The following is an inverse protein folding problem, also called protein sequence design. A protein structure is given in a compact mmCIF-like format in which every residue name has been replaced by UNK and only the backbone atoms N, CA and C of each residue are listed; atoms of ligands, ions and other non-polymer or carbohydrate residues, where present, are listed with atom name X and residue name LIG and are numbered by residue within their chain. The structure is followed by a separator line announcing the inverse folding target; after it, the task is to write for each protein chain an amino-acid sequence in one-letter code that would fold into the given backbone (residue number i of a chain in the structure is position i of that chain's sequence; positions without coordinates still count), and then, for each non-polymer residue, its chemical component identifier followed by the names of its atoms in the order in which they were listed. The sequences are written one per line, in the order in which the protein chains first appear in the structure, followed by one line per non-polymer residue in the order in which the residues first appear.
data_IF_422813225607
#
_entry.id   IF_422813225607
#
_cell.length_a   1.000
_cell.length_b   1.000
_cell.length_c   1.000
_cell.angle_alpha   90.00
_cell.angle_beta   90.00
_cell.angle_gamma   90.00
#
_symmetry.space_group_name_H-M   'P 1'
#
loop_
_entity.id
_entity.type
_entity.pdbx_description
1 polymer ?
#
# COMPACT_ATOMS: atom_id res chain seq x y z
N UNK A 1 19.32 -8.61 -18.59
CA UNK A 1 19.24 -8.46 -17.57
C UNK A 1 18.91 -7.36 -16.75
N UNK A 2 19.33 -5.87 -17.17
CA UNK A 2 19.61 -4.91 -16.19
C UNK A 2 18.34 -4.47 -15.96
N UNK A 3 16.67 -4.95 -16.43
CA UNK A 3 15.62 -4.63 -16.18
C UNK A 3 15.19 -5.82 -14.61
N UNK A 4 15.66 -7.01 -14.73
CA UNK A 4 15.49 -8.04 -13.82
C UNK A 4 16.35 -7.57 -12.32
N UNK A 5 17.86 -6.91 -12.34
CA UNK A 5 18.24 -6.33 -11.23
C UNK A 5 17.44 -5.36 -10.34
N UNK A 6 17.58 -4.54 -11.46
CA UNK A 6 15.99 -3.31 -11.37
C UNK A 6 14.89 -3.40 -10.68
N UNK A 7 14.26 -4.72 -10.80
CA UNK A 7 12.88 -5.23 -10.03
C UNK A 7 13.53 -6.01 -8.94
N UNK A 8 14.63 -6.79 -8.98
CA UNK A 8 15.35 -7.32 -7.72
C UNK A 8 15.48 -6.30 -6.49
N UNK A 9 16.15 -5.62 -6.81
CA UNK A 9 16.44 -4.30 -6.16
C UNK A 9 15.37 -3.74 -5.32
N UNK A 10 14.45 -3.12 -6.16
CA UNK A 10 13.26 -2.59 -5.53
C UNK A 10 12.34 -3.57 -5.14
N UNK A 11 12.39 -5.00 -5.63
CA UNK A 11 11.79 -5.64 -3.79
C UNK A 11 12.38 -6.02 -2.58
N UNK A 12 13.64 -5.44 -2.67
CA UNK A 12 14.36 -5.60 -1.49
C UNK A 12 13.97 -4.62 -1.05
N UNK A 13 14.36 -3.58 -1.10
CA UNK A 13 13.80 -1.87 -0.70
C UNK A 13 12.13 -2.19 0.00
N UNK A 14 11.92 -2.34 -0.65
CA UNK A 14 9.76 -2.70 -0.31
C UNK A 14 9.86 -3.54 0.60
N UNK A 15 10.56 -4.76 0.92
CA UNK A 15 10.81 -5.56 1.82
C UNK A 15 11.33 -4.97 2.89
N UNK A 16 12.68 -4.20 2.95
CA UNK A 16 13.31 -3.46 4.19
C UNK A 16 12.13 -2.70 4.79
N UNK A 17 11.48 -1.60 3.75
CA UNK A 17 10.93 0.08 4.14
C UNK A 17 9.55 -1.00 5.04
N UNK A 18 8.77 -2.06 4.04
CA UNK A 18 7.94 -2.38 4.67
C UNK A 18 8.25 -3.34 6.54
N UNK A 19 9.87 -4.07 6.75
CA UNK A 19 10.12 -4.37 8.03
C UNK A 19 9.99 -2.95 8.72
N UNK A 20 10.33 -1.56 8.49
CA UNK A 20 11.07 -0.99 8.97
C UNK A 20 9.59 -0.04 9.51
N UNK A 21 8.66 0.05 8.70
CA UNK A 21 7.38 0.09 8.90
C UNK A 21 6.17 -0.26 10.08
N UNK A 22 6.69 -1.12 10.05
CA UNK A 22 6.36 -2.49 11.60
C UNK A 22 6.98 -1.92 12.75
N UNK A 23 8.16 -1.23 13.11
CA UNK A 23 8.80 -1.01 14.65
C UNK A 23 8.15 0.41 14.41
N UNK A 24 7.14 0.77 13.54
CA UNK A 24 5.72 2.23 13.86
C UNK A 24 4.66 1.68 14.62
N UNK A 25 4.49 1.27 15.99
CA UNK A 25 3.25 0.93 16.40
C UNK A 25 2.56 1.38 16.15
N UNK A 26 1.98 1.53 15.07
CA UNK A 26 0.56 1.88 14.56
C UNK A 26 -0.76 1.55 14.94
N UNK A 27 -0.42 0.17 15.65
CA UNK A 27 -1.45 -0.84 16.44
C UNK A 27 -1.50 -0.28 17.92
N UNK A 28 -0.76 0.77 18.38
CA UNK A 28 -1.59 1.95 19.69
C UNK A 28 -2.44 2.93 19.13
N UNK A 29 -1.96 3.58 17.83
CA UNK A 29 -3.36 4.26 17.14
C UNK A 29 -4.52 3.79 16.71
N UNK A 30 -4.59 2.72 15.78
CA UNK A 30 -5.67 1.72 15.27
C UNK A 30 -5.49 0.48 15.96
N UNK A 31 -6.77 -0.23 16.66
CA UNK A 31 -6.31 -1.14 16.91
C UNK A 31 -6.73 -2.63 16.18
N UNK A 32 -6.56 -2.09 15.05
CA UNK A 32 -6.54 -3.19 14.15
C UNK A 32 -5.69 -3.98 13.17
N UNK A 33 -5.74 -5.39 13.74
CA UNK A 33 -4.53 -5.93 13.15
C UNK A 33 -4.39 -6.01 11.62
N UNK A 34 -3.20 -5.50 11.00
CA UNK A 34 -2.48 -5.77 9.53
C UNK A 34 -3.05 -4.36 8.95
N UNK A 35 -2.96 -3.16 9.89
CA UNK A 35 -3.23 -1.96 9.42
C UNK A 35 -1.28 -1.43 9.50
N UNK A 36 -1.19 -1.10 8.36
CA UNK A 36 0.04 -0.85 7.88
C UNK A 36 0.02 1.14 7.33
N UNK A 37 1.12 1.86 7.78
CA UNK A 37 1.21 3.11 7.24
C UNK A 37 0.88 2.91 5.61
N UNK A 38 1.50 1.91 4.98
CA UNK A 38 1.37 2.23 3.10
C UNK A 38 2.98 2.87 3.00
N UNK A 39 3.55 2.74 3.43
CA UNK A 39 5.48 3.23 3.35
C UNK A 39 5.80 1.96 2.36
N UNK A 40 5.68 1.10 2.00
CA UNK A 40 5.56 -0.04 1.12
C UNK A 40 4.95 0.23 -0.08
N UNK A 41 4.18 1.45 -0.11
CA UNK A 41 3.25 1.94 -1.32
C UNK A 41 4.00 2.53 -2.40
N UNK A 42 4.85 3.50 -1.53
CA UNK A 42 5.89 3.94 -2.34
C UNK A 42 6.70 3.49 -3.98
N UNK A 43 7.12 1.89 -3.08
CA UNK A 43 8.13 1.32 -3.97
C UNK A 43 6.80 0.69 -4.97
N UNK A 44 5.73 0.55 -4.85
CA UNK A 44 4.80 -0.02 -5.93
C UNK A 44 4.41 1.30 -6.75
N UNK A 45 3.86 2.35 -6.23
CA UNK A 45 3.72 3.42 -7.40
C UNK A 45 5.28 3.98 -8.69
N UNK A 46 6.29 3.88 -7.60
CA UNK A 46 7.27 4.10 -8.28
C UNK A 46 7.97 2.51 -9.49
N UNK A 47 7.01 1.91 -8.76
CA UNK A 47 7.14 0.56 -10.07
C UNK A 47 6.36 0.72 -11.12
N UNK A 48 5.23 1.03 -10.83
CA UNK A 48 3.94 1.78 -11.71
C UNK A 48 4.32 2.56 -12.82
N UNK A 49 5.48 3.84 -12.13
CA UNK A 49 5.66 4.97 -13.09
C UNK A 49 6.80 4.53 -13.69
N UNK A 50 8.30 3.85 -13.40
CA UNK A 50 9.14 3.50 -14.11
C UNK A 50 9.45 1.68 -14.79
N UNK A 51 8.56 1.06 -14.38
CA UNK A 51 8.81 0.04 -14.39
C UNK A 51 7.27 -0.68 -15.14
N UNK A 52 6.65 -0.21 -15.25
CA UNK A 52 5.47 -0.47 -15.60
C UNK A 52 4.48 -1.26 -14.69
N UNK A 53 3.31 -1.97 -15.15
CA UNK A 53 2.03 -2.21 -14.56
C UNK A 53 2.56 -3.80 -14.02
N UNK A 54 2.49 -4.51 -15.12
CA UNK A 54 3.05 -5.89 -15.11
C UNK A 54 3.73 -6.30 -13.48
N UNK A 55 5.60 -5.34 -13.82
CA UNK A 55 6.45 -5.13 -12.55
C UNK A 55 5.69 -4.68 -11.07
N UNK A 56 4.90 -3.46 -11.29
CA UNK A 56 4.02 -3.30 -10.29
C UNK A 56 3.11 -4.36 -9.60
N UNK A 57 2.54 -5.04 -10.35
CA UNK A 57 1.78 -5.90 -9.95
C UNK A 57 2.73 -7.19 -9.25
N UNK A 58 3.83 -7.13 -9.69
CA UNK A 58 4.78 -8.60 -9.48
C UNK A 58 5.71 -8.14 -7.82
N UNK A 59 5.78 -6.90 -7.76
CA UNK A 59 6.58 -6.37 -6.72
C UNK A 59 5.89 -6.89 -5.58
N UNK A 60 4.30 -6.18 -6.17
CA UNK A 60 3.08 -5.74 -4.93
C UNK A 60 2.92 -7.07 -4.18
N UNK A 61 2.58 -7.85 -5.11
CA UNK A 61 1.88 -9.76 -5.31
C UNK A 61 3.40 -10.24 -3.40
N UNK A 62 4.38 -10.53 -4.62
CA UNK A 62 5.22 -11.17 -3.62
C UNK A 62 5.79 -10.27 -2.62
N UNK A 63 6.07 -8.89 -2.21
CA UNK A 63 5.90 -8.28 -0.82
C UNK A 63 4.85 -8.60 0.08
N UNK A 64 3.64 -8.74 -0.39
CA UNK A 64 2.38 -9.16 0.39
C UNK A 64 2.41 -10.29 0.68
N UNK A 65 3.46 -11.22 0.03
CA UNK A 65 3.69 -12.57 0.28
C UNK A 65 4.77 -12.90 1.07
N UNK A 66 5.94 -12.17 1.00
CA UNK A 66 6.93 -12.74 1.40
C UNK A 66 6.81 -11.64 3.08
N UNK A 67 6.40 -10.69 3.10
CA UNK A 67 6.13 -10.15 4.02
C UNK A 67 4.62 -10.84 5.26
N UNK A 68 3.49 -11.55 4.31
CA UNK A 68 3.05 -12.30 5.43
C UNK A 68 3.33 -13.66 5.77
N UNK A 69 4.14 -14.13 4.83
CA UNK A 69 5.21 -15.28 5.56
C UNK A 69 5.89 -15.37 6.61
N UNK A 70 6.95 -13.99 6.61
CA UNK A 70 7.98 -13.72 7.24
C UNK A 70 7.72 -12.74 8.60
N UNK A 71 6.07 -12.12 8.64
CA UNK A 71 6.24 -11.22 9.74
C UNK A 71 4.84 -11.21 9.61
N UNK A 72 3.74 -12.00 9.23
CA UNK A 72 2.21 -11.69 9.52
C UNK A 72 1.79 -13.52 9.41
N UNK A 73 0.41 -13.44 9.66
CA UNK A 73 -0.67 -14.53 9.24
C UNK A 73 -1.76 -14.59 8.15
N UNK A 74 -2.42 -15.59 7.83
CA UNK A 74 -3.25 -15.07 6.80
C UNK A 74 -3.95 -14.15 6.47
N UNK A 75 -4.62 -13.25 7.67
CA UNK A 75 -5.15 -12.79 7.91
C UNK A 75 -4.80 -10.80 7.33
N UNK A 76 -3.76 -11.25 7.94
CA UNK A 76 -2.66 -9.93 7.24
C UNK A 76 -2.23 -9.80 5.83
N UNK A 77 -2.13 -11.22 5.33
CA UNK A 77 -2.10 -11.34 3.53
C UNK A 77 -3.30 -10.60 3.62
N UNK A 78 -4.24 -11.19 3.71
CA UNK A 78 -5.85 -10.94 2.89
C UNK A 78 -6.10 -9.45 2.49
N UNK A 79 -5.86 -8.99 4.26
CA UNK A 79 -5.92 -7.51 4.26
C UNK A 79 -5.18 -6.54 3.58
N UNK A 80 -3.53 -7.06 3.18
CA UNK A 80 -2.40 -6.26 2.66
C UNK A 80 -2.50 -6.40 1.24
N UNK A 81 -3.07 -7.44 0.56
CA UNK A 81 -2.84 -7.66 -0.77
C UNK A 81 -4.24 -7.19 -1.46
N UNK A 82 -5.49 -7.03 -0.51
CA UNK A 82 -6.44 -6.48 -1.19
C UNK A 82 -6.45 -4.93 -1.55
N UNK A 83 -6.10 -3.96 -0.34
CA UNK A 83 -5.42 -2.95 -0.02
C UNK A 83 -4.40 -2.57 -1.18
N UNK A 84 -3.38 -3.52 -1.25
CA UNK A 84 -2.88 -3.67 -2.38
C UNK A 84 -3.17 -3.59 -4.08
N UNK A 85 -3.77 -4.01 -4.17
CA UNK A 85 -4.40 -4.18 -5.50
C UNK A 85 -5.46 -2.95 -5.50
N UNK A 86 -6.09 -2.56 -4.71
CA UNK A 86 -7.22 -1.39 -4.55
C UNK A 86 -6.23 -0.19 -4.93
N UNK A 87 -4.94 -0.34 -3.98
CA UNK A 87 -4.13 1.00 -4.47
C UNK A 87 -3.30 0.84 -5.85
N UNK A 88 -3.18 -0.25 -6.48
CA UNK A 88 -2.48 -0.33 -8.17
C UNK A 88 -4.09 0.00 -8.77
N UNK A 89 -5.36 -0.27 -8.49
CA UNK A 89 -6.08 -0.26 -9.64
C UNK A 89 -6.56 1.61 -9.69
N UNK A 90 -6.67 2.05 -8.66
CA UNK A 90 -6.40 3.48 -8.32
C UNK A 90 -5.57 4.68 -9.08
N UNK A 91 -4.14 4.06 -8.33
CA UNK A 91 -2.99 4.90 -9.06
C UNK A 91 -3.15 4.79 -10.63
N UNK A 92 -3.22 3.33 -11.40
CA UNK A 92 -3.41 3.00 -12.51
C UNK A 92 -4.55 3.97 -13.51
N UNK A 93 -5.76 4.67 -12.58
CA UNK A 93 -7.09 5.17 -12.77
C UNK A 93 -6.73 6.74 -13.03
N UNK A 94 -6.07 7.48 -11.67
CA UNK A 94 -5.06 8.60 -12.14
C UNK A 94 -4.59 8.76 -12.81
N UNK A 95 -3.47 7.93 -12.87
CA UNK A 95 -2.55 7.73 -14.00
C UNK A 95 -2.86 8.45 -15.29
N UNK A 96 -4.47 8.11 -15.69
CA UNK A 96 -4.88 8.44 -17.00
C UNK A 96 -5.02 10.13 -16.95
N UNK A 97 -5.12 10.80 -16.20
CA UNK A 97 -5.10 12.36 -15.80
C UNK A 97 -3.51 12.33 -15.62
N UNK A 98 -2.91 11.60 -15.83
CA UNK A 98 -0.92 12.55 -15.16
C UNK A 98 -0.66 13.40 -16.09
N UNK A 99 0.01 14.57 -15.67
CA UNK A 99 0.31 15.44 -16.41
C UNK A 99 -0.68 16.81 -16.68
N UNK A 100 -2.10 16.38 -16.79
CA UNK A 100 -3.46 17.68 -16.94
C UNK A 100 -3.73 17.61 -15.61
N UNK A 101 -4.57 16.68 -14.69
CA UNK A 101 -5.42 17.03 -13.60
C UNK A 101 -4.69 16.67 -12.06
N UNK A 102 -3.84 15.54 -12.01
CA UNK A 102 -3.12 14.26 -11.29
C UNK A 102 -1.52 14.81 -10.81
N UNK A 103 -0.79 15.53 -10.01
CA UNK A 103 0.38 15.57 -10.01
C UNK A 103 0.64 14.35 -9.45
N UNK A 104 2.36 13.42 -9.41
CA UNK A 104 2.71 12.65 -8.76
C UNK A 104 2.39 12.44 -7.32
N UNK A 105 2.18 13.68 -6.40
CA UNK A 105 1.96 13.87 -5.03
C UNK A 105 0.69 13.75 -4.82
N UNK A 106 -0.56 13.61 -5.61
CA UNK A 106 -1.99 13.20 -6.00
C UNK A 106 -2.36 12.23 -6.26
N UNK A 107 -1.37 11.66 -7.12
CA UNK A 107 -1.49 9.93 -7.12
C UNK A 107 -1.07 8.99 -5.87
N UNK A 108 -0.29 10.01 -5.52
CA UNK A 108 0.52 8.50 -4.31
C UNK A 108 -0.78 8.95 -3.25
N UNK A 109 -1.23 10.17 -3.22
CA UNK A 109 -1.95 10.41 -1.68
C UNK A 109 -3.18 9.65 -2.41
N UNK A 110 -4.24 9.25 -3.66
CA UNK A 110 -4.94 8.71 -3.98
C UNK A 110 -4.69 6.97 -4.06
N UNK A 111 -3.52 6.83 -3.77
CA UNK A 111 -3.39 5.57 -3.69
C UNK A 111 -3.07 4.97 -2.78
N UNK A 112 -2.49 6.04 -1.44
CA UNK A 112 -2.58 5.72 -0.36
C UNK A 112 -4.08 5.16 0.39
N UNK A 113 -4.58 6.09 0.17
CA UNK A 113 -6.14 6.19 0.75
C UNK A 113 -7.21 4.68 0.42
N UNK A 114 -7.07 4.69 -1.18
CA UNK A 114 -7.12 3.54 -1.81
C UNK A 114 -6.60 2.41 -1.25
N UNK A 115 -5.58 2.18 -0.48
CA UNK A 115 -4.65 1.23 0.09
C UNK A 115 -5.47 0.93 1.51
N UNK A 116 -5.43 1.73 2.34
CA UNK A 116 -6.47 1.85 3.61
C UNK A 116 -7.61 1.58 3.36
N UNK A 117 -8.65 1.57 2.40
CA UNK A 117 -9.80 1.30 2.34
C UNK A 117 -9.78 -0.20 2.06
N UNK A 118 -9.22 -0.41 0.85
CA UNK A 118 -9.06 -2.08 0.97
C UNK A 118 -8.73 -2.73 1.94
N UNK A 119 -7.83 -2.28 2.69
CA UNK A 119 -7.54 -3.24 3.99
C UNK A 119 -8.28 -3.34 5.00
N UNK A 120 -9.14 -1.83 4.92
CA UNK A 120 -10.45 -2.09 6.66
C UNK A 120 -11.88 -2.51 5.77
N UNK A 121 -11.87 -2.80 4.23
CA UNK A 121 -13.21 -3.59 3.83
C UNK A 121 -12.80 -5.07 4.00
N UNK A 122 -12.00 -5.43 3.69
CA UNK A 122 -11.24 -6.82 4.01
C UNK A 122 -11.28 -6.88 5.79
N UNK A 123 -10.83 -6.12 6.27
CA UNK A 123 -10.95 -6.53 7.63
C UNK A 123 -12.19 -6.48 7.98
N UNK A 124 -13.44 -5.51 7.69
CA UNK A 124 -14.91 -5.48 8.09
C UNK A 124 -15.55 -6.86 7.50
N UNK A 125 -15.08 -6.95 6.47
CA UNK A 125 -15.60 -8.61 6.05
C UNK A 125 -15.24 -9.81 6.48
N UNK A 126 -14.20 -9.98 7.03
CA UNK A 126 -13.51 -11.16 8.33
C UNK A 126 -14.00 -10.83 9.24
N UNK A 127 -14.14 -9.97 10.01
CA UNK A 127 -14.83 -9.74 11.24
C UNK A 127 -15.79 -9.70 11.69
N UNK A 128 -17.20 -9.79 10.30
CA UNK A 128 -18.38 -9.12 10.16
C UNK A 128 -18.29 -8.12 11.55
N UNK A 129 -17.80 -6.86 11.59
CA UNK A 129 -17.86 -6.40 11.79
C UNK A 129 -17.87 -4.61 11.66
N UNK A 130 -18.95 -4.05 11.34
CA UNK A 130 -18.84 -2.92 10.85
C UNK A 130 -18.74 -1.67 12.02
N UNK A 131 -17.65 -1.55 13.36
CA UNK A 131 -17.51 -0.76 13.97
C UNK A 131 -15.55 -0.49 13.11
N UNK A 132 -15.37 -1.58 12.36
CA UNK A 132 -14.31 -1.49 11.59
C UNK A 132 -14.02 -0.28 10.77
N UNK A 133 -15.40 0.23 10.22
CA UNK A 133 -15.37 1.16 9.64
C UNK A 133 -15.15 2.39 9.68
N UNK A 134 -15.60 2.82 11.18
CA UNK A 134 -15.56 3.77 12.25
C UNK A 134 -13.91 4.44 12.25
N UNK A 135 -12.72 3.63 12.02
CA UNK A 135 -11.62 3.92 11.53
C UNK A 135 -10.78 4.55 10.33
N UNK A 136 -11.97 4.62 8.99
CA UNK A 136 -11.80 5.02 7.95
C UNK A 136 -11.45 6.21 7.79
N UNK A 137 -12.24 7.35 8.22
CA UNK A 137 -12.11 9.12 8.50
C UNK A 137 -10.58 8.84 9.07
N UNK A 138 -10.08 8.28 10.14
CA UNK A 138 -8.41 8.34 10.72
C UNK A 138 -7.80 8.07 10.28
N UNK A 139 -7.88 6.88 8.70
CA UNK A 139 -7.04 6.06 8.43
C UNK A 139 -6.48 6.73 6.64
N UNK A 140 -8.12 7.68 6.27
CA UNK A 140 -7.81 8.84 5.05
C UNK A 140 -6.92 10.08 6.07
N UNK A 141 -7.05 10.08 6.47
CA UNK A 141 -6.17 11.54 6.86
C UNK A 141 -4.96 10.97 7.61
N UNK A 142 -3.98 10.09 8.40
CA UNK A 142 -3.24 9.53 7.98
C UNK A 142 -2.55 9.42 6.69
N UNK A 143 -3.27 8.73 5.94
CA UNK A 143 -2.72 8.30 4.09
C UNK A 143 -2.92 9.22 3.02
N UNK A 144 -3.84 10.76 3.78
CA UNK A 144 -3.54 12.00 3.15
C UNK A 144 -2.12 12.45 3.65
N UNK A 145 -1.91 12.57 4.91
CA UNK A 145 -0.88 12.99 5.45
C UNK A 145 1.02 12.25 5.09
N UNK A 146 0.50 11.08 5.01
CA UNK A 146 1.99 10.35 4.69
C UNK A 146 1.99 10.21 2.96
N UNK A 147 0.49 10.29 2.17
CA UNK A 147 1.12 10.21 0.60
C UNK A 147 1.51 11.69 0.31
N UNK A 148 1.43 12.84 1.05
CA UNK A 148 2.39 14.18 1.02
C UNK A 148 3.33 14.01 1.35
N UNK A 149 3.93 13.58 2.52
CA UNK A 149 5.38 13.99 3.27
C UNK A 149 5.76 12.31 2.23
N UNK A 150 5.74 11.42 1.45
CA UNK A 150 6.33 10.32 0.89
C UNK A 150 6.22 11.05 -0.68
N UNK A 151 5.33 12.33 -1.27
CA UNK A 151 5.48 12.66 -2.66
C UNK A 151 6.92 13.69 -2.71
N UNK A 152 7.57 13.93 -1.74
CA UNK A 152 9.13 14.64 -1.47
C UNK A 152 10.09 14.40 -1.58
#
# INVERSE_FOLDING_TARGET
MKKISTNGLLIALAIVLSYVERFIPLNLIVPLPGVKLGLANIVTMFALFYLGTISAITITVLRCLLSAFMFGGMSSLLYSLSGALLALLIMKLLMLGYNKIFSIIGISMGGAAAHNIGQIMMAGLMMKNTAVYAYLPVLLLTGLLTGTLTAT
#
